data_IF_975125970477
#
_entry.id   IF_975125970477
#
_cell.length_a   1.000
_cell.length_b   1.000
_cell.length_c   1.000
_cell.angle_alpha   90.00
_cell.angle_beta   90.00
_cell.angle_gamma   90.00
#
_symmetry.space_group_name_H-M   'P 1'
#
loop_
_entity.id
_entity.type
_entity.pdbx_description
1 polymer ?
#
# COMPACT_ATOMS: atom_id res chain seq x y z
N UNK A 1 37.44 -11.92 8.77
CA UNK A 1 36.77 -10.32 9.78
C UNK A 1 35.02 -10.03 9.37
N UNK A 2 34.16 -11.08 9.35
CA UNK A 2 32.51 -10.70 8.88
C UNK A 2 31.60 -9.46 9.23
N UNK A 3 31.90 -8.50 8.56
CA UNK A 3 30.85 -7.13 8.56
C UNK A 3 29.61 -7.81 8.85
N UNK A 4 28.56 -7.80 9.71
CA UNK A 4 27.66 -7.57 9.79
C UNK A 4 26.89 -6.56 9.15
N UNK A 5 26.44 -6.52 8.03
CA UNK A 5 25.16 -5.27 7.79
C UNK A 5 23.94 -5.01 8.51
N UNK A 6 24.28 -4.51 8.82
CA UNK A 6 23.07 -3.48 9.66
C UNK A 6 21.98 -3.02 8.83
N UNK A 7 20.72 -3.82 8.44
CA UNK A 7 19.28 -3.80 7.81
C UNK A 7 18.67 -2.52 8.98
N UNK A 8 19.11 -1.54 8.44
CA UNK A 8 17.43 -0.28 9.03
C UNK A 8 16.27 -0.31 8.14
N UNK A 9 15.26 -1.04 8.76
CA UNK A 9 13.85 -1.08 7.99
C UNK A 9 13.14 0.48 8.56
N UNK A 10 12.78 1.13 8.01
CA UNK A 10 12.21 2.43 8.03
C UNK A 10 10.75 2.29 7.49
N UNK A 11 9.91 2.19 8.47
CA UNK A 11 8.39 2.49 8.08
C UNK A 11 7.87 3.76 7.75
N UNK A 12 7.24 3.88 6.28
CA UNK A 12 6.48 5.02 6.14
C UNK A 12 4.65 4.38 5.93
N UNK A 13 3.86 4.22 6.86
CA UNK A 13 2.55 4.05 6.46
C UNK A 13 1.84 5.58 7.29
N UNK A 14 1.06 5.97 6.32
CA UNK A 14 -0.18 7.24 6.54
C UNK A 14 -1.18 6.53 6.64
N UNK A 15 -1.73 5.76 7.84
CA UNK A 15 -3.28 5.55 7.68
C UNK A 15 -4.17 6.29 8.45
N UNK A 16 -4.66 7.54 7.25
CA UNK A 16 -5.97 8.56 8.29
C UNK A 16 -7.09 7.60 8.60
N UNK A 17 -7.42 6.96 9.63
CA UNK A 17 -8.86 6.69 10.10
C UNK A 17 -9.96 7.65 10.15
N UNK A 18 -10.81 7.70 9.08
CA UNK A 18 -11.97 8.15 8.98
C UNK A 18 -12.85 6.86 8.98
N UNK A 19 -13.79 6.89 10.19
CA UNK A 19 -14.43 6.16 10.36
C UNK A 19 -15.65 6.54 9.52
N UNK A 20 -15.87 6.22 8.28
CA UNK A 20 -17.53 6.42 7.31
C UNK A 20 -18.47 4.86 7.65
N UNK A 21 -19.04 5.26 8.96
CA UNK A 21 -20.75 4.49 8.94
C UNK A 21 -21.18 4.76 7.53
N UNK A 22 -21.10 3.98 6.78
CA UNK A 22 -21.88 4.32 5.46
C UNK A 22 -23.70 4.25 5.58
N UNK A 23 -24.21 5.01 4.85
CA UNK A 23 -25.55 5.20 4.93
C UNK A 23 -26.33 4.19 4.08
N UNK A 24 -26.72 3.20 5.15
CA UNK A 24 -27.71 1.96 4.77
C UNK A 24 -28.97 2.60 5.00
N UNK A 25 -29.53 2.63 3.33
CA UNK A 25 -30.86 2.50 3.23
C UNK A 25 -31.98 1.99 3.91
N UNK A 26 -32.63 2.53 4.77
CA UNK A 26 -33.87 1.61 5.02
C UNK A 26 -35.13 2.75 5.08
N UNK A 27 -35.82 2.23 4.51
CA UNK A 27 -37.15 2.82 4.10
C UNK A 27 -37.95 2.67 5.20
N UNK A 28 -38.98 3.81 5.51
CA UNK A 28 -39.68 4.10 6.53
C UNK A 28 -40.82 3.40 7.01
N UNK A 29 -41.05 2.56 7.89
CA UNK A 29 -42.37 2.38 8.37
C UNK A 29 -42.95 2.89 9.71
N UNK A 30 -43.71 3.89 9.58
CA UNK A 30 -44.56 4.36 10.74
C UNK A 30 -45.14 3.38 11.39
N UNK A 31 -44.76 3.46 12.78
CA UNK A 31 -46.28 2.98 13.79
C UNK A 31 -46.04 3.36 15.21
N UNK A 32 -47.06 4.28 15.41
CA UNK A 32 -47.54 4.66 16.57
C UNK A 32 -46.83 4.74 17.80
N UNK A 33 -46.96 5.72 18.91
CA UNK A 33 -46.67 6.05 19.90
C UNK A 33 -47.46 5.41 20.90
N UNK A 34 -46.79 4.88 21.99
CA UNK A 34 -47.15 4.59 23.52
C UNK A 34 -46.80 5.07 24.40
N UNK A 35 -47.08 6.18 25.28
CA UNK A 35 -46.34 7.06 26.72
C UNK A 35 -46.19 6.08 27.42
N UNK A 36 -45.03 5.87 28.08
CA UNK A 36 -44.87 5.27 29.09
C UNK A 36 -44.36 6.47 30.60
N UNK A 37 -45.05 6.81 31.40
CA UNK A 37 -44.99 7.59 32.48
C UNK A 37 -43.79 7.42 33.37
N UNK A 38 -42.69 7.96 33.61
CA UNK A 38 -41.78 7.03 34.70
C UNK A 38 -41.03 9.23 35.65
N UNK A 39 -40.61 8.77 36.39
CA UNK A 39 -40.52 9.55 37.49
C UNK A 39 -39.25 10.13 37.12
N UNK A 40 -38.85 11.42 37.42
CA UNK A 40 -38.09 12.15 37.38
C UNK A 40 -36.86 11.78 38.67
N UNK A 41 -35.76 11.41 38.10
CA UNK A 41 -34.30 11.16 39.40
C UNK A 41 -33.99 12.25 39.37
N UNK A 42 -33.04 12.82 40.41
CA UNK A 42 -32.99 14.21 40.66
C UNK A 42 -31.30 14.08 39.32
N UNK A 43 -31.60 15.90 38.98
CA UNK A 43 -30.66 16.06 38.01
C UNK A 43 -28.68 16.48 38.60
N UNK A 44 -27.87 15.29 38.52
CA UNK A 44 -26.58 15.69 38.45
C UNK A 44 -26.28 16.77 37.38
N UNK A 45 -26.36 17.71 37.60
CA UNK A 45 -25.45 19.11 37.15
C UNK A 45 -24.04 18.55 36.05
N UNK A 46 -24.20 17.70 35.37
CA UNK A 46 -22.35 17.61 35.07
C UNK A 46 -22.67 18.73 34.13
N UNK A 47 -21.00 19.74 34.33
CA UNK A 47 -20.88 20.26 33.54
C UNK A 47 -20.16 20.10 32.48
N UNK A 48 -20.78 20.23 31.03
CA UNK A 48 -19.68 19.89 29.83
C UNK A 48 -18.33 19.95 30.10
N UNK A 49 -17.49 19.03 29.42
CA UNK A 49 -15.97 18.51 29.37
C UNK A 49 -15.85 20.64 28.70
N UNK A 50 -14.77 20.95 28.98
CA UNK A 50 -14.63 22.15 28.07
C UNK A 50 -14.29 21.86 26.85
N UNK A 51 -15.27 22.72 25.52
CA UNK A 51 -15.02 22.51 24.77
C UNK A 51 -13.39 22.43 24.28
N UNK A 52 -12.84 21.58 23.23
CA UNK A 52 -11.53 22.02 22.74
C UNK A 52 -11.06 22.78 22.40
N UNK A 53 -10.51 23.77 22.66
CA UNK A 53 -9.18 24.73 22.59
C UNK A 53 -9.01 24.18 21.00
N UNK A 54 -9.49 25.43 19.81
CA UNK A 54 -8.79 25.41 18.86
C UNK A 54 -7.68 25.32 18.40
N UNK A 55 -6.91 23.76 18.20
CA UNK A 55 -5.56 23.76 18.14
C UNK A 55 -5.07 24.89 17.17
N UNK A 56 -4.28 25.55 16.93
CA UNK A 56 -3.62 26.13 15.78
C UNK A 56 -2.79 25.30 15.37
N UNK A 57 -3.13 24.55 13.92
CA UNK A 57 -1.28 23.93 13.31
C UNK A 57 -0.73 25.25 12.82
N UNK A 58 0.44 24.56 12.94
CA UNK A 58 1.87 25.12 12.32
C UNK A 58 1.59 24.90 11.08
N UNK A 59 1.92 26.12 10.52
CA UNK A 59 2.30 26.43 8.75
C UNK A 59 3.87 25.72 8.50
N UNK A 60 3.65 25.57 7.11
CA UNK A 60 5.23 24.22 7.21
C UNK A 60 6.16 25.41 7.34
N UNK A 61 7.42 24.41 8.17
CA UNK A 61 8.46 24.64 8.79
C UNK A 61 9.45 25.26 7.94
N UNK A 62 10.69 25.66 7.90
CA UNK A 62 11.90 26.33 7.42
C UNK A 62 12.90 24.37 7.59
N UNK A 63 12.97 23.88 8.84
CA UNK A 63 14.09 23.04 9.68
C UNK A 63 13.10 21.16 9.28
N UNK A 64 13.56 20.09 9.07
CA UNK A 64 12.80 19.56 9.23
C UNK A 64 12.75 18.82 11.22
N UNK A 65 12.10 17.66 11.16
CA UNK A 65 11.62 17.56 12.59
C UNK A 65 12.53 17.20 13.19
N UNK A 66 13.52 16.86 13.08
CA UNK A 66 15.14 16.06 13.76
C UNK A 66 16.00 17.55 14.01
N UNK A 67 15.63 18.54 13.48
CA UNK A 67 16.90 19.87 13.64
C UNK A 67 15.35 21.02 14.74
N UNK A 68 14.34 20.43 14.94
CA UNK A 68 13.19 20.76 15.80
C UNK A 68 12.91 20.23 17.12
N UNK A 69 14.56 19.02 17.01
CA UNK A 69 14.09 18.15 18.51
C UNK A 69 12.57 17.29 18.52
N UNK A 70 11.98 17.08 17.85
CA UNK A 70 10.75 16.45 18.02
C UNK A 70 10.30 15.08 18.05
N UNK A 71 11.42 14.40 17.39
CA UNK A 71 11.66 12.98 17.60
C UNK A 71 12.33 12.47 18.99
N UNK A 72 11.32 12.46 20.12
CA UNK A 72 11.59 12.17 20.90
C UNK A 72 10.59 10.55 21.82
N UNK A 73 11.20 10.09 22.74
CA UNK A 73 10.45 8.92 23.04
C UNK A 73 9.17 8.91 24.10
N UNK A 74 9.62 10.10 24.47
CA UNK A 74 8.15 10.73 25.29
C UNK A 74 7.27 12.25 24.93
N UNK A 75 6.46 11.64 23.60
CA UNK A 75 5.81 12.39 22.51
C UNK A 75 4.78 13.26 23.71
N UNK A 76 4.79 14.65 23.55
CA UNK A 76 3.24 15.19 24.01
C UNK A 76 1.86 15.02 23.29
N UNK A 77 1.13 14.97 23.40
CA UNK A 77 -0.15 14.75 22.24
C UNK A 77 -0.27 16.53 21.82
N UNK A 78 0.05 17.44 22.44
CA UNK A 78 -0.36 18.86 22.04
C UNK A 78 0.82 19.10 21.13
N UNK A 79 1.78 18.63 21.58
CA UNK A 79 2.58 18.80 20.08
C UNK A 79 2.61 18.09 19.01
N UNK A 80 2.22 17.11 18.78
CA UNK A 80 1.53 16.28 17.80
C UNK A 80 0.95 17.39 17.44
N UNK A 81 -0.31 17.55 18.00
CA UNK A 81 -1.29 18.49 17.22
C UNK A 81 -0.97 19.83 16.56
N UNK A 82 0.16 20.45 17.49
CA UNK A 82 0.70 21.89 16.68
C UNK A 82 1.46 21.32 15.34
N UNK A 83 2.12 20.23 15.58
CA UNK A 83 3.17 20.05 14.81
C UNK A 83 2.98 19.13 13.40
N UNK A 84 1.75 18.36 13.39
CA UNK A 84 1.69 17.52 12.31
C UNK A 84 2.01 17.97 10.98
N UNK A 85 1.16 19.28 10.42
CA UNK A 85 1.18 19.84 9.31
C UNK A 85 2.28 20.61 9.14
N UNK A 86 3.29 20.68 9.61
CA UNK A 86 4.56 21.54 9.83
C UNK A 86 5.83 21.05 9.56
N UNK A 87 5.76 20.81 7.36
CA UNK A 87 6.75 19.68 7.88
C UNK A 87 7.77 20.42 6.88
N UNK A 88 9.05 20.18 6.69
CA UNK A 88 9.81 21.16 6.21
C UNK A 88 9.60 21.58 4.41
N UNK A 89 9.45 22.62 4.21
CA UNK A 89 8.95 23.33 3.03
C UNK A 89 10.52 23.52 2.03
N UNK A 90 11.52 23.32 2.97
CA UNK A 90 12.92 23.88 2.39
C UNK A 90 13.83 22.40 2.02
N UNK A 91 12.95 21.32 2.62
CA UNK A 91 13.26 20.07 2.55
C UNK A 91 12.50 18.95 1.58
N UNK A 92 11.91 19.59 1.14
CA UNK A 92 11.12 18.87 -0.22
C UNK A 92 11.81 17.88 -1.17
N UNK A 93 13.03 18.28 -1.62
CA UNK A 93 14.23 17.68 -2.37
C UNK A 93 14.98 17.17 -2.20
N UNK A 94 15.72 17.21 -0.42
CA UNK A 94 16.42 16.48 0.03
C UNK A 94 15.68 14.97 0.60
N UNK A 95 17.02 14.04 0.39
CA UNK A 95 16.86 13.06 1.12
C UNK A 95 17.65 12.54 2.63
N UNK A 96 16.86 12.18 3.77
CA UNK A 96 17.43 11.76 5.18
C UNK A 96 16.95 9.93 4.71
N UNK A 97 16.98 9.85 4.55
CA UNK A 97 16.97 8.37 3.79
C UNK A 97 17.28 8.17 2.62
N UNK A 98 18.25 7.03 2.39
CA UNK A 98 19.07 6.56 1.74
C UNK A 98 18.79 5.27 0.41
N UNK A 99 18.32 4.41 1.03
CA UNK A 99 18.26 3.36 0.94
C UNK A 99 16.61 3.62 -0.15
N UNK A 100 16.12 2.68 -1.52
CA UNK A 100 14.80 2.55 -1.79
C UNK A 100 13.91 2.58 -1.14
N UNK A 101 12.51 3.39 -1.78
CA UNK A 101 11.51 3.99 -0.77
C UNK A 101 10.49 3.76 -2.11
N UNK A 102 9.52 2.64 -1.85
CA UNK A 102 8.02 2.39 -1.92
C UNK A 102 6.94 3.11 -1.12
N UNK A 103 6.19 3.68 -1.82
CA UNK A 103 4.77 4.22 -1.57
C UNK A 103 3.79 3.38 -2.30
N UNK A 104 2.80 3.37 -1.61
CA UNK A 104 1.17 2.57 -2.02
C UNK A 104 0.52 4.27 -1.56
N UNK A 105 -0.58 3.96 -2.97
CA UNK A 105 -1.43 5.46 -3.11
C UNK A 105 -2.78 4.39 -3.30
N UNK A 106 -3.58 4.88 -2.95
CA UNK A 106 -5.16 4.36 -2.63
C UNK A 106 -6.00 5.63 -2.92
N UNK A 107 -7.55 4.84 -3.89
CA UNK A 107 -8.33 5.49 -4.93
C UNK A 107 -9.33 6.91 -3.37
N UNK A 108 -9.72 5.64 -2.21
CA UNK A 108 -10.32 5.81 -1.75
C UNK A 108 -9.70 6.84 0.06
N UNK A 109 -8.18 7.50 -0.30
CA UNK A 109 -8.04 8.17 0.20
C UNK A 109 -7.04 9.58 -0.69
N UNK A 110 -7.39 10.41 -1.27
CA UNK A 110 -7.30 11.12 -1.94
C UNK A 110 -5.98 12.20 -1.59
N UNK A 111 -5.83 12.68 -0.32
CA UNK A 111 -5.06 13.18 0.03
C UNK A 111 -3.42 12.20 -0.39
N UNK A 112 -3.60 10.92 -0.39
CA UNK A 112 -2.13 10.47 -1.03
C UNK A 112 -1.75 11.20 -2.05
N UNK A 113 -2.42 11.31 -2.62
CA UNK A 113 -1.96 11.41 -4.31
C UNK A 113 -1.52 13.23 -4.07
N UNK A 114 -2.32 13.84 -3.00
CA UNK A 114 -1.41 15.48 -3.04
C UNK A 114 -0.10 15.32 -2.44
N UNK A 115 -0.01 14.36 -1.15
CA UNK A 115 1.04 13.83 -0.51
C UNK A 115 2.75 13.64 -1.36
N UNK A 116 1.94 12.18 -2.43
CA UNK A 116 3.04 12.19 -3.04
C UNK A 116 3.48 13.20 -4.01
N UNK A 117 2.70 14.19 -4.59
CA UNK A 117 2.83 15.38 -5.78
C UNK A 117 3.94 15.90 -4.73
N UNK A 118 3.76 16.15 -3.09
CA UNK A 118 4.78 17.10 -2.40
C UNK A 118 6.24 16.78 -2.26
N UNK A 119 5.73 15.58 -2.24
CA UNK A 119 7.40 14.58 -1.53
C UNK A 119 8.00 14.01 -2.74
N UNK A 120 7.18 13.83 -3.72
CA UNK A 120 7.63 12.82 -5.09
C UNK A 120 9.60 12.77 -5.52
N UNK A 121 10.21 13.74 -5.09
CA UNK A 121 11.56 13.92 -4.90
C UNK A 121 12.50 12.65 -3.44
N UNK A 122 11.48 12.09 -2.63
CA UNK A 122 11.68 11.33 -1.78
C UNK A 122 11.53 10.03 -2.19
N UNK A 123 10.72 9.20 -3.13
CA UNK A 123 9.90 8.45 -3.56
C UNK A 123 11.29 7.90 -4.51
N UNK A 124 11.63 6.70 -4.64
CA UNK A 124 11.96 5.89 -5.78
C UNK A 124 10.69 5.10 -6.35
N UNK A 125 9.59 4.73 -5.84
CA UNK A 125 8.81 4.13 -6.33
C UNK A 125 7.29 4.41 -5.65
N UNK A 126 6.55 4.65 -6.49
CA UNK A 126 5.47 5.04 -5.85
C UNK A 126 4.43 3.98 -6.62
N UNK A 127 3.23 3.28 -6.20
CA UNK A 127 2.33 1.97 -6.69
C UNK A 127 0.92 2.46 -5.81
N UNK A 128 0.50 3.03 -7.23
CA UNK A 128 -0.78 3.34 -7.01
C UNK A 128 -1.79 2.06 -7.12
N UNK A 129 -2.78 1.66 -6.23
CA UNK A 129 -3.49 0.29 -5.63
C UNK A 129 -4.99 0.59 -6.72
N UNK A 130 -4.99 0.71 -7.89
CA UNK A 130 -5.87 0.50 -9.14
C UNK A 130 -6.32 -0.73 -9.52
N UNK A 131 -5.42 -1.64 -9.48
CA UNK A 131 -5.34 -3.05 -10.93
C UNK A 131 -5.99 -3.85 -9.84
N UNK A 132 -6.39 -4.91 -10.18
CA UNK A 132 -6.88 -6.08 -9.75
C UNK A 132 -6.59 -7.26 -11.24
N UNK A 133 -6.59 -8.38 -10.89
CA UNK A 133 -6.60 -9.32 -12.13
C UNK A 133 -7.21 -10.52 -11.91
N UNK A 134 -7.91 -11.00 -13.01
CA UNK A 134 -9.33 -12.00 -12.47
C UNK A 134 -9.18 -13.03 -13.76
N UNK A 135 -9.27 -14.47 -13.94
CA UNK A 135 -9.41 -15.16 -14.70
C UNK A 135 -11.07 -14.92 -14.84
N UNK A 136 -11.66 -14.93 -16.47
CA UNK A 136 -12.47 -14.30 -16.89
C UNK A 136 -13.18 -15.41 -17.76
N UNK A 137 -11.89 -16.37 -18.67
CA UNK A 137 -12.71 -17.40 -18.98
C UNK A 137 -11.46 -18.32 -19.47
N UNK A 138 -11.87 -19.66 -19.91
CA UNK A 138 -10.61 -20.34 -20.19
C UNK A 138 -9.36 -19.68 -20.66
N UNK A 139 -8.13 -19.98 -20.35
CA UNK A 139 -7.26 -19.23 -21.29
C UNK A 139 -7.48 -17.20 -21.38
N UNK A 140 -8.20 -16.35 -20.70
CA UNK A 140 -8.46 -15.37 -20.42
C UNK A 140 -8.18 -14.71 -19.38
N UNK A 141 -7.00 -13.94 -19.11
CA UNK A 141 -7.02 -13.06 -17.81
C UNK A 141 -7.06 -11.60 -18.41
N UNK A 142 -8.29 -10.73 -17.05
CA UNK A 142 -8.39 -9.84 -17.42
C UNK A 142 -7.52 -8.58 -16.50
N UNK A 143 -7.28 -7.94 -16.63
CA UNK A 143 -7.09 -6.15 -15.57
C UNK A 143 -7.67 -5.18 -15.55
N UNK A 144 -8.28 -5.72 -14.33
CA UNK A 144 -9.67 -3.89 -14.21
C UNK A 144 -9.14 -3.10 -13.23
N UNK A 145 -9.74 -2.27 -13.17
CA UNK A 145 -9.28 -0.79 -12.67
C UNK A 145 -8.68 0.34 -13.23
N UNK A 146 -8.53 0.17 -14.92
CA UNK A 146 -8.20 1.14 -16.11
C UNK A 146 -8.74 2.30 -15.83
N UNK A 147 -9.91 2.52 -15.31
CA UNK A 147 -10.53 3.73 -14.91
C UNK A 147 -10.44 4.64 -14.06
N UNK A 148 -9.27 3.87 -13.11
CA UNK A 148 -8.93 4.87 -12.02
C UNK A 148 -7.23 5.58 -12.31
N UNK A 149 -7.05 5.60 -13.59
CA UNK A 149 -5.65 5.75 -14.28
C UNK A 149 -6.14 7.40 -14.27
N UNK A 150 -5.40 8.01 -13.36
CA UNK A 150 -4.83 9.64 -13.43
C UNK A 150 -3.47 9.82 -14.38
N UNK A 151 -3.55 9.59 -15.64
CA UNK A 151 -2.53 10.05 -16.68
C UNK A 151 -1.95 11.53 -16.12
N UNK A 152 -2.63 12.72 -15.59
CA UNK A 152 -2.35 13.27 -15.38
C UNK A 152 -1.38 13.97 -14.56
N UNK A 153 -1.88 13.14 -13.06
CA UNK A 153 -0.75 12.95 -11.79
C UNK A 153 0.17 12.26 -11.98
N UNK A 154 0.28 11.40 -12.83
CA UNK A 154 1.41 10.23 -13.20
C UNK A 154 2.41 11.06 -13.97
N UNK A 155 1.80 12.32 -14.84
CA UNK A 155 2.94 13.46 -15.98
C UNK A 155 3.36 14.11 -14.42
N UNK A 156 2.43 14.85 -13.57
CA UNK A 156 3.10 15.08 -12.73
C UNK A 156 4.23 14.99 -11.80
N UNK A 157 4.00 14.09 -11.36
CA UNK A 157 5.26 13.20 -10.60
C UNK A 157 6.13 13.15 -11.53
N UNK A 158 6.32 12.78 -12.54
CA UNK A 158 7.16 12.57 -13.53
C UNK A 158 7.87 14.13 -14.18
N UNK A 159 7.19 14.82 -14.09
CA UNK A 159 7.83 16.48 -14.02
C UNK A 159 8.58 16.87 -13.63
N UNK A 160 8.05 16.23 -11.73
CA UNK A 160 8.41 16.45 -10.43
C UNK A 160 10.18 16.08 -10.60
N UNK A 161 10.06 14.76 -11.04
CA UNK A 161 10.85 13.72 -10.56
C UNK A 161 10.89 12.49 -11.61
N UNK A 162 11.95 13.01 -12.80
CA UNK A 162 11.95 12.40 -14.10
C UNK A 162 12.50 10.76 -13.44
N UNK A 163 13.13 10.41 -12.17
CA UNK A 163 13.38 9.18 -12.11
C UNK A 163 12.83 8.43 -10.91
N UNK A 164 11.43 8.86 -10.55
CA UNK A 164 10.33 8.22 -9.87
C UNK A 164 9.93 6.86 -10.65
N UNK A 165 9.91 5.67 -10.29
CA UNK A 165 8.94 4.72 -10.88
C UNK A 165 8.04 4.51 -11.00
N UNK A 166 6.92 3.97 -11.83
CA UNK A 166 5.34 4.37 -11.19
C UNK A 166 5.31 2.53 -11.59
N UNK A 167 4.99 2.07 -10.08
CA UNK A 167 4.86 0.39 -10.43
C UNK A 167 3.37 0.25 -9.81
N UNK A 168 2.22 0.24 -10.49
CA UNK A 168 1.05 -0.13 -10.30
C UNK A 168 0.67 -1.26 -9.29
N UNK A 169 0.25 -1.70 -8.43
CA UNK A 169 -0.60 -2.77 -7.60
C UNK A 169 -1.04 -3.61 -8.50
N UNK A 170 -0.90 -4.79 -8.93
CA UNK A 170 -2.00 -5.59 -8.84
C UNK A 170 -2.07 -6.57 -8.06
N UNK A 171 -3.37 -6.76 -7.96
CA UNK A 171 -4.00 -8.12 -6.65
C UNK A 171 -4.30 -9.20 -7.73
N UNK A 172 -4.49 -10.60 -7.55
CA UNK A 172 -5.11 -11.58 -7.39
C UNK A 172 -6.59 -11.58 -7.11
N UNK A 173 -7.52 -10.73 -7.13
CA UNK A 173 -8.46 -11.07 -6.45
C UNK A 173 -9.53 -11.94 -6.81
N UNK A 174 -10.51 -12.11 -5.84
CA UNK A 174 -11.77 -13.31 -6.11
C UNK A 174 -11.44 -14.67 -6.84
N UNK A 175 -10.40 -15.20 -6.47
CA UNK A 175 -9.54 -16.35 -6.94
C UNK A 175 -10.36 -17.34 -6.79
N UNK A 176 -11.22 -18.65 -7.38
CA UNK A 176 -11.40 -19.43 -6.85
C UNK A 176 -10.55 -20.29 -6.66
N UNK A 177 -10.65 -21.61 -6.49
CA UNK A 177 -10.47 -22.78 -6.34
C UNK A 177 -9.59 -23.79 -7.83
N UNK A 178 -11.10 -23.15 -8.19
CA UNK A 178 -11.14 -23.96 -9.86
C UNK A 178 -10.00 -23.37 -10.63
N UNK A 179 -10.29 -21.69 -10.19
CA UNK A 179 -9.00 -20.73 -11.42
C UNK A 179 -7.66 -21.13 -10.90
N UNK A 180 -7.37 -21.71 -9.25
CA UNK A 180 -6.28 -21.65 -9.27
C UNK A 180 -5.30 -23.07 -9.63
N UNK A 181 -6.84 -24.14 -9.44
CA UNK A 181 -6.63 -25.03 -10.66
C UNK A 181 -6.31 -25.58 -11.78
N UNK A 182 -6.87 -24.57 -12.73
CA UNK A 182 -6.64 -24.56 -14.22
C UNK A 182 -5.61 -23.93 -14.25
N UNK A 183 -4.80 -22.55 -13.45
CA UNK A 183 -3.59 -21.97 -14.09
C UNK A 183 -2.31 -23.14 -13.40
N UNK A 184 -2.75 -23.87 -11.96
CA UNK A 184 -1.35 -24.80 -11.99
C UNK A 184 -1.41 -25.92 -12.59
N UNK A 185 -2.57 -27.12 -13.34
CA UNK A 185 -2.10 -27.44 -14.28
C UNK A 185 -2.03 -27.50 -15.84
N UNK A 186 -2.19 -26.20 -16.43
CA UNK A 186 -1.84 -25.81 -17.69
C UNK A 186 -0.63 -24.67 -17.70
N UNK A 187 0.29 -25.17 -18.66
CA UNK A 187 1.27 -24.12 -18.89
C UNK A 187 0.87 -22.91 -19.67
N UNK A 188 -0.24 -23.59 -20.73
CA UNK A 188 -0.84 -22.47 -21.53
C UNK A 188 -1.77 -21.53 -20.72
N UNK A 189 -2.05 -22.12 -19.49
CA UNK A 189 -2.75 -20.82 -18.47
C UNK A 189 -1.53 -20.27 -17.93
N UNK A 190 -0.97 -20.52 -17.71
CA UNK A 190 0.43 -19.72 -17.16
C UNK A 190 0.79 -18.71 -17.80
N UNK A 191 1.16 -18.93 -19.31
CA UNK A 191 1.43 -18.31 -20.22
C UNK A 191 0.58 -17.24 -20.76
N UNK A 192 -0.74 -17.74 -20.91
CA UNK A 192 -1.93 -16.53 -20.97
C UNK A 192 -1.76 -15.73 -20.10
N UNK A 193 -1.53 -15.82 -18.76
CA UNK A 193 -1.67 -14.83 -17.76
C UNK A 193 -0.22 -13.91 -17.62
N UNK A 194 0.81 -14.80 -18.11
CA UNK A 194 2.13 -13.95 -17.97
C UNK A 194 1.90 -12.85 -19.45
N UNK A 195 1.41 -13.30 -20.63
CA UNK A 195 1.34 -12.44 -21.48
C UNK A 195 0.18 -11.01 -21.17
N UNK A 196 -0.69 -11.60 -20.89
CA UNK A 196 -2.13 -10.33 -19.76
C UNK A 196 -1.14 -9.18 -19.03
N UNK A 197 0.18 -9.76 -18.67
CA UNK A 197 0.52 -8.52 -18.16
C UNK A 197 1.69 -7.69 -18.34
N UNK A 198 2.84 -8.58 -20.01
CA UNK A 198 3.23 -8.13 -20.94
C UNK A 198 2.37 -7.07 -21.39
N UNK A 199 1.23 -7.49 -22.30
CA UNK A 199 0.19 -6.75 -23.26
C UNK A 199 -0.28 -5.57 -22.15
N UNK A 200 -0.25 -5.72 -21.00
CA UNK A 200 -1.03 -4.83 -20.55
C UNK A 200 0.13 -3.37 -20.38
N UNK A 201 1.39 -3.76 -19.99
CA UNK A 201 2.21 -3.21 -19.80
C UNK A 201 2.82 -2.24 -20.93
N UNK A 202 2.96 -2.98 -21.89
CA UNK A 202 3.20 -2.66 -23.22
C UNK A 202 2.15 -1.36 -23.73
N UNK A 203 0.89 -1.91 -23.74
CA UNK A 203 -0.27 -0.76 -23.89
C UNK A 203 0.27 0.92 -23.22
N UNK A 204 0.41 0.53 -21.63
CA UNK A 204 0.70 1.90 -21.00
C UNK A 204 2.37 1.93 -20.55
N UNK A 205 3.30 1.55 -21.37
CA UNK A 205 4.74 1.84 -21.48
C UNK A 205 5.24 2.80 -21.30
N UNK A 206 4.62 4.42 -21.87
CA UNK A 206 4.98 5.01 -20.62
C UNK A 206 4.81 5.49 -19.74
N UNK A 207 3.54 4.98 -19.06
CA UNK A 207 3.28 5.81 -17.79
C UNK A 207 3.70 4.72 -16.95
N UNK A 208 3.77 3.75 -16.81
CA UNK A 208 4.27 2.53 -15.67
C UNK A 208 5.85 1.97 -16.20
N UNK A 209 6.64 1.63 -15.03
CA UNK A 209 7.40 1.10 -14.93
C UNK A 209 7.95 -0.08 -14.51
N UNK A 210 6.78 -0.72 -14.09
CA UNK A 210 6.55 -2.20 -13.59
C UNK A 210 5.49 -2.29 -12.74
N UNK A 211 5.46 -3.53 -12.00
CA UNK A 211 4.49 -4.28 -11.16
C UNK A 211 4.68 -3.76 -9.96
N UNK A 212 3.79 -4.00 -8.73
CA UNK A 212 4.13 -4.55 -7.43
C UNK A 212 2.85 -5.61 -7.95
N UNK A 213 2.91 -7.20 -7.76
CA UNK A 213 2.86 -8.25 -7.63
C UNK A 213 2.02 -8.42 -5.88
N UNK A 214 1.02 -8.78 -6.23
CA UNK A 214 0.63 -9.00 -4.53
C UNK A 214 -0.86 -10.16 -4.88
N UNK A 215 -0.32 -11.14 -4.72
CA UNK A 215 -1.15 -12.57 -5.11
C UNK A 215 -0.54 -14.06 -3.58
N UNK A 216 -0.04 -13.82 -3.11
CA UNK A 216 0.23 -14.89 -2.16
C UNK A 216 -0.93 -15.13 -1.12
N UNK A 217 -1.50 -14.08 -0.23
CA UNK A 217 -2.77 -14.49 0.53
C UNK A 217 -3.75 -15.54 -0.31
N UNK A 218 -4.01 -14.81 -1.74
CA UNK A 218 -4.80 -15.55 -2.69
C UNK A 218 -5.00 -17.09 -2.80
N UNK A 219 -3.28 -17.20 -3.48
CA UNK A 219 -2.85 -18.67 -3.25
C UNK A 219 -2.36 -19.46 -2.25
N UNK A 220 -3.13 -18.86 -1.28
CA UNK A 220 -2.85 -20.18 0.65
C UNK A 220 -3.30 -21.78 0.15
N UNK A 221 -2.56 -22.35 0.91
CA UNK A 221 -2.35 -23.56 0.54
C UNK A 221 -2.31 -24.25 -0.91
N UNK A 222 -1.67 -23.18 -1.93
CA UNK A 222 -1.23 -24.18 -3.40
C UNK A 222 -0.35 -24.39 -2.94
N UNK A 223 0.57 -24.87 -4.11
CA UNK A 223 2.16 -25.49 -4.57
C UNK A 223 2.89 -24.30 -3.96
N UNK A 224 3.87 -23.97 -3.05
CA UNK A 224 4.57 -22.69 -3.63
C UNK A 224 5.33 -22.91 -4.26
N UNK A 225 5.95 -24.67 -5.32
CA UNK A 225 7.44 -24.36 -6.29
C UNK A 225 6.04 -24.00 -7.48
N UNK A 226 5.31 -23.92 -7.75
CA UNK A 226 4.15 -23.80 -8.98
C UNK A 226 3.87 -22.42 -8.92
N UNK A 227 3.73 -21.60 -7.54
CA UNK A 227 3.31 -20.40 -7.60
C UNK A 227 4.43 -19.58 -7.73
N UNK A 228 6.22 -19.88 -7.58
CA UNK A 228 7.25 -19.37 -7.64
C UNK A 228 7.71 -19.68 -9.30
N UNK A 229 6.97 -20.56 -9.75
CA UNK A 229 7.29 -20.34 -11.69
C UNK A 229 6.61 -19.49 -11.78
N UNK A 230 5.10 -19.70 -11.36
CA UNK A 230 4.11 -18.67 -12.06
C UNK A 230 4.94 -17.10 -11.80
N UNK A 231 4.94 -16.71 -10.82
CA UNK A 231 5.49 -15.15 -10.32
C UNK A 231 7.39 -15.10 -11.41
N UNK A 232 7.81 -16.38 -11.68
CA UNK A 232 9.23 -16.25 -12.53
C UNK A 232 8.98 -16.08 -13.89
N UNK A 233 7.81 -16.84 -14.41
CA UNK A 233 7.56 -16.70 -15.74
C UNK A 233 7.12 -14.78 -15.87
N UNK A 234 6.04 -14.57 -15.22
CA UNK A 234 5.41 -13.05 -15.20
C UNK A 234 6.74 -12.41 -15.10
N UNK A 235 7.53 -12.29 -14.28
CA UNK A 235 8.90 -11.44 -14.02
C UNK A 235 9.27 -11.65 -15.66
N UNK A 236 9.76 -12.63 -15.54
CA UNK A 236 10.53 -12.53 -17.25
C UNK A 236 10.24 -12.29 -18.29
N UNK A 237 8.52 -12.40 -18.65
CA UNK A 237 7.86 -11.49 -19.60
C UNK A 237 7.39 -10.31 -19.52
N UNK A 238 7.65 -9.19 -17.95
CA UNK A 238 8.00 -8.25 -17.79
C UNK A 238 9.12 -7.56 -18.05
N UNK A 239 10.57 -8.39 -17.93
CA UNK A 239 12.00 -7.99 -17.96
C UNK A 239 12.13 -7.66 -19.44
N UNK A 240 11.29 -8.95 -20.54
CA UNK A 240 11.44 -8.35 -22.06
C UNK A 240 10.84 -7.29 -22.37
N UNK A 241 10.13 -6.24 -21.69
CA UNK A 241 9.83 -5.04 -22.11
C UNK A 241 10.92 -3.76 -21.94
N UNK A 242 11.00 -2.83 -23.10
CA UNK A 242 12.25 -1.77 -22.38
C UNK A 242 11.24 -0.74 -23.06
N UNK A 243 11.73 0.76 -22.19
CA UNK A 243 11.44 1.87 -22.71
C UNK A 243 12.26 2.60 -22.20
N UNK A 244 12.81 3.37 -23.69
CA UNK A 244 13.60 4.62 -23.17
C UNK A 244 15.09 3.87 -22.81
N UNK A 245 15.99 2.80 -23.05
CA UNK A 245 16.65 2.51 -22.46
C UNK A 245 16.05 2.22 -20.82
N UNK A 246 15.16 1.83 -20.45
CA UNK A 246 14.61 0.77 -19.02
C UNK A 246 13.95 0.32 -19.13
N UNK A 247 14.44 -0.83 -18.50
CA UNK A 247 13.31 -2.32 -18.68
C UNK A 247 12.33 -1.70 -17.69
N UNK A 248 11.32 -2.52 -17.52
CA UNK A 248 10.33 -2.59 -17.01
C UNK A 248 10.14 -3.65 -15.24
N UNK A 249 9.77 -3.03 -14.03
CA UNK A 249 10.10 -3.66 -13.19
C UNK A 249 9.28 -4.95 -12.76
N UNK A 250 9.43 -5.61 -11.21
CA UNK A 250 8.96 -6.41 -10.91
C UNK A 250 8.81 -6.53 -9.50
N UNK A 251 8.09 -5.98 -8.73
CA UNK A 251 8.37 -6.22 -6.93
C UNK A 251 7.54 -7.14 -6.44
N UNK A 252 7.72 -7.62 -5.75
CA UNK A 252 6.60 -9.09 -5.12
C UNK A 252 5.75 -8.55 -3.62
N UNK A 253 5.00 -8.67 -3.17
CA UNK A 253 4.00 -7.88 -1.93
C UNK A 253 4.48 -8.74 -0.99
N UNK A 254 4.74 -9.25 0.22
CA UNK A 254 5.16 -10.44 0.92
C UNK A 254 4.17 -10.00 2.34
N UNK A 255 3.58 -10.39 2.54
CA UNK A 255 2.95 -10.84 3.90
C UNK A 255 3.58 -11.24 5.26
N UNK A 256 3.58 -10.85 6.18
CA UNK A 256 4.09 -11.39 7.15
C UNK A 256 3.83 -12.64 7.69
N UNK A 257 3.64 -13.57 7.02
CA UNK A 257 3.20 -14.84 7.37
C UNK A 257 4.46 -16.01 6.40
N UNK A 258 5.14 -16.38 7.55
CA UNK A 258 6.54 -17.68 6.96
C UNK A 258 5.58 -18.90 6.22
N UNK A 259 4.27 -19.53 6.19
CA UNK A 259 3.67 -20.58 5.64
C UNK A 259 3.84 -19.69 4.57
N UNK A 260 3.46 -18.21 3.99
CA UNK A 260 3.17 -18.01 2.54
C UNK A 260 4.37 -17.68 1.99
N UNK A 261 5.64 -17.23 2.72
CA UNK A 261 6.47 -16.93 2.05
C UNK A 261 7.86 -17.17 2.63
N UNK A 262 8.95 -18.43 2.75
CA UNK A 262 9.88 -18.23 3.61
C UNK A 262 11.55 -18.16 2.02
N UNK A 263 12.16 -18.60 3.45
CA UNK A 263 14.28 -18.89 2.69
C UNK A 263 14.01 -19.22 1.07
N UNK A 264 13.33 -20.76 1.42
CA UNK A 264 13.29 -21.36 0.09
C UNK A 264 12.49 -20.51 -1.30
N UNK A 265 11.60 -19.58 -1.01
CA UNK A 265 10.86 -18.69 -1.88
C UNK A 265 11.38 -17.57 -2.13
N UNK A 266 12.17 -17.48 -1.45
CA UNK A 266 12.84 -15.96 -1.24
C UNK A 266 14.42 -16.44 -2.49
N UNK A 267 14.93 -17.73 -2.07
CA UNK A 267 15.93 -18.14 -2.77
C UNK A 267 15.73 -18.47 -3.99
N UNK A 268 14.85 -18.88 -4.59
CA UNK A 268 14.21 -19.09 -5.66
C UNK A 268 13.85 -17.56 -6.41
N UNK A 269 13.32 -16.84 -5.67
CA UNK A 269 13.02 -15.88 -6.96
C UNK A 269 13.63 -14.55 -6.82
N UNK A 270 14.71 -14.51 -5.76
CA UNK A 270 15.92 -12.93 -5.68
C UNK A 270 16.37 -12.49 -7.08
N UNK A 271 16.37 -13.66 -8.19
CA UNK A 271 17.26 -13.28 -9.25
C UNK A 271 15.97 -12.92 -10.58
N UNK A 272 15.07 -13.35 -10.20
CA UNK A 272 13.81 -12.98 -10.92
C UNK A 272 13.31 -11.75 -10.75
N UNK A 273 13.28 -11.30 -9.56
CA UNK A 273 12.96 -10.09 -8.89
C UNK A 273 13.41 -8.54 -8.77
N UNK A 274 12.65 -7.99 -9.08
CA UNK A 274 13.54 -6.18 -8.56
C UNK A 274 13.56 -6.12 -7.01
N UNK A 275 12.46 -6.54 -6.42
CA UNK A 275 12.16 -5.87 -5.47
C UNK A 275 11.55 -7.11 -4.47
N UNK A 276 11.37 -7.04 -3.23
CA UNK A 276 10.29 -7.30 -2.30
C UNK A 276 9.77 -6.18 -0.67
N UNK A 277 8.53 -6.14 -0.72
CA UNK A 277 7.76 -5.07 -0.24
C UNK A 277 7.30 -5.61 0.65
N UNK A 278 7.81 -6.15 1.62
CA UNK A 278 7.57 -6.81 3.02
C UNK A 278 6.51 -6.05 4.23
N UNK A 279 5.07 -6.53 3.96
CA UNK A 279 3.92 -5.98 4.89
C UNK A 279 4.72 -6.49 6.46
N UNK A 280 5.74 -5.55 7.03
CA UNK A 280 6.44 -5.61 8.52
C UNK A 280 5.52 -5.09 9.26
N UNK A 281 4.16 -5.08 9.15
CA UNK A 281 3.13 -4.11 9.74
C UNK A 281 2.07 -5.26 9.85
N UNK A 282 0.77 -4.37 10.75
CA UNK A 282 -0.03 -5.27 10.92
C UNK A 282 -0.48 -7.09 11.49
N UNK A 283 0.92 -7.01 12.52
CA UNK A 283 0.97 -8.45 13.11
C UNK A 283 -0.30 -8.72 14.08
N UNK A 284 -0.26 -9.71 14.25
CA UNK A 284 -1.48 -10.45 14.66
C UNK A 284 -1.41 -10.57 16.32
N UNK A 285 -2.19 -9.78 16.97
CA UNK A 285 -2.11 -9.75 18.40
C UNK A 285 -3.73 -10.06 18.96
N UNK A 286 -3.44 -10.85 19.92
CA UNK A 286 -4.57 -11.58 20.63
C UNK A 286 -5.21 -10.51 21.83
N UNK A 287 -3.97 -9.43 22.31
CA UNK A 287 -4.81 -8.71 23.07
C UNK A 287 -3.98 -7.18 22.35
N UNK A 288 -4.40 -5.70 22.89
CA UNK A 288 -4.01 -4.97 22.83
C UNK A 288 -2.72 -4.95 22.40
N UNK A 289 -1.79 -4.42 21.49
CA UNK A 289 -0.51 -4.50 21.37
C UNK A 289 0.46 -3.48 19.81
N UNK A 290 1.02 -3.49 20.07
CA UNK A 290 2.05 -2.50 19.10
C UNK A 290 2.04 -3.19 17.82
N UNK A 291 1.70 -2.21 16.90
CA UNK A 291 1.73 -2.61 15.09
C UNK A 291 2.39 -3.32 14.56
N UNK A 292 3.80 -2.99 14.93
CA UNK A 292 4.69 -2.99 14.06
C UNK A 292 6.01 -3.62 14.84
N UNK A 293 5.88 -4.39 15.86
CA UNK A 293 7.05 -4.40 16.89
C UNK A 293 8.61 -4.81 16.40
N UNK A 294 9.17 -4.18 16.56
CA UNK A 294 11.26 -4.12 16.31
C UNK A 294 11.76 -5.22 16.49
N UNK A 295 11.30 -6.16 17.94
CA UNK A 295 11.63 -7.12 18.54
C UNK A 295 10.81 -8.16 19.13
N UNK A 296 11.21 -9.41 19.60
CA UNK A 296 10.70 -10.57 19.66
C UNK A 296 10.41 -9.97 21.50
N UNK A 297 9.09 -10.21 21.32
CA UNK A 297 8.12 -10.52 22.46
C UNK A 297 8.13 -11.82 22.89
#
# INVERSE_FOLDING_TARGET
MIRYLSFIVVFCLILSIETTIGPGSRKSSTRSTEKVTTTPSPSVRSTPPPSPSSYQTLSPAKTNVLQRNLVEENTNPQSILENYQSYCSKCLETREFNNPTLVYITPWNSHGYDIAKIFTKKFDYISPVWFNIKRTDFEKYTINGIHDIDQKWIETLKEKNSNVHIVPRVIFEQWSTDDIHALFQSENEKQQLALTFEKFLNEYTNLFDGYVLELLVQFRGASKPMLNHIISDIAEHVHQIEYNGKKKEIILAIPPYEELFNKDDFEMLYEHLDGFSVMTYDFPNREPGPIAPLGIY
#
